data_IF_008532123135
#
_entry.id   IF_008532123135
#
_cell.length_a   1.000
_cell.length_b   1.000
_cell.length_c   1.000
_cell.angle_alpha   90.00
_cell.angle_beta   90.00
_cell.angle_gamma   90.00
#
_symmetry.space_group_name_H-M   'P 1'
#
loop_
_entity.id
_entity.type
_entity.pdbx_description
1 polymer ?
#
# COMPACT_ATOMS: atom_id res chain seq x y z
N UNK A 1 -7.71 6.35 -13.96
CA UNK A 1 -5.71 6.24 -14.04
C UNK A 1 -5.18 7.17 -15.14
N UNK A 2 -5.83 7.50 -16.41
CA UNK A 2 -5.40 8.22 -17.13
C UNK A 2 -4.85 9.47 -16.77
N UNK A 3 -5.85 10.08 -15.96
CA UNK A 3 -5.62 11.11 -14.84
C UNK A 3 -4.84 11.44 -14.17
N UNK A 4 -3.68 10.05 -13.71
CA UNK A 4 -2.44 10.17 -13.19
C UNK A 4 -1.52 10.63 -13.89
N UNK A 5 -1.43 10.11 -15.21
CA UNK A 5 -0.84 10.01 -16.32
C UNK A 5 -0.65 11.23 -16.51
N UNK A 6 -1.88 11.86 -16.87
CA UNK A 6 -1.55 13.21 -17.37
C UNK A 6 -1.26 14.08 -16.51
N UNK A 7 -1.68 14.28 -15.28
CA UNK A 7 -1.11 14.64 -13.87
C UNK A 7 0.55 14.81 -13.68
N UNK A 8 1.23 13.53 -14.19
CA UNK A 8 2.64 12.93 -13.95
C UNK A 8 3.14 13.84 -15.10
N UNK A 9 2.60 14.17 -16.43
CA UNK A 9 3.03 14.30 -17.60
C UNK A 9 2.77 15.90 -17.85
N UNK A 10 2.29 16.31 -16.84
CA UNK A 10 1.65 18.14 -16.73
C UNK A 10 3.04 18.78 -15.83
N UNK A 11 3.13 17.75 -14.77
CA UNK A 11 4.11 18.08 -13.73
C UNK A 11 5.38 18.15 -14.64
N UNK A 12 5.70 17.22 -15.35
CA UNK A 12 7.30 17.41 -15.94
C UNK A 12 7.06 18.03 -17.37
N UNK A 13 5.89 18.41 -17.89
CA UNK A 13 6.24 19.64 -18.93
C UNK A 13 6.75 20.88 -18.22
N UNK A 14 5.86 20.61 -17.22
CA UNK A 14 6.21 22.06 -16.75
C UNK A 14 7.88 22.37 -15.51
N UNK A 15 9.23 21.31 -16.28
CA UNK A 15 10.00 21.04 -15.99
C UNK A 15 10.71 20.66 -14.71
N UNK A 16 9.99 19.49 -13.86
CA UNK A 16 10.17 18.83 -13.02
C UNK A 16 10.91 17.66 -13.56
N UNK A 17 11.92 17.13 -12.71
CA UNK A 17 11.96 15.51 -13.48
C UNK A 17 11.11 14.41 -12.56
N UNK A 18 11.03 13.47 -13.18
CA UNK A 18 10.45 12.32 -13.11
C UNK A 18 10.58 12.07 -11.13
N UNK A 19 12.07 12.37 -10.65
CA UNK A 19 12.22 11.55 -9.30
C UNK A 19 11.93 12.64 -8.47
N UNK A 20 11.60 13.75 -8.92
CA UNK A 20 10.89 15.21 -8.06
C UNK A 20 9.38 14.92 -8.03
N UNK A 21 8.89 13.95 -9.00
CA UNK A 21 7.10 13.25 -8.16
C UNK A 21 7.28 12.80 -7.51
N UNK A 22 6.25 12.24 -6.90
CA UNK A 22 5.79 11.06 -6.01
C UNK A 22 3.90 11.06 -5.98
N UNK A 23 3.89 9.78 -6.33
CA UNK A 23 2.18 9.82 -6.11
C UNK A 23 1.95 9.03 -5.00
N UNK A 24 0.79 9.44 -4.19
CA UNK A 24 1.27 8.89 -2.65
C UNK A 24 -0.42 8.22 -2.85
N UNK A 25 -0.56 7.54 -2.36
CA UNK A 25 -2.02 6.54 -2.16
C UNK A 25 -2.42 5.70 -0.67
N UNK A 26 -3.32 5.01 -0.55
CA UNK A 26 -4.08 4.96 0.47
C UNK A 26 -3.49 3.44 0.88
N UNK A 27 -3.13 3.02 -0.09
CA UNK A 27 -3.12 1.31 -0.11
C UNK A 27 -1.83 0.99 -0.50
N UNK A 28 -1.31 -0.19 -0.14
CA UNK A 28 -0.40 -0.81 -1.24
C UNK A 28 -0.70 -1.13 -2.41
N UNK A 29 -1.76 -1.92 -2.49
CA UNK A 29 -2.52 -2.65 -3.92
C UNK A 29 -2.93 -1.36 -4.69
N UNK A 30 -3.29 0.02 -4.53
CA UNK A 30 -3.74 1.12 -5.39
C UNK A 30 -1.71 1.39 -5.50
N UNK A 31 -1.33 1.59 -5.27
CA UNK A 31 0.71 1.73 -4.90
C UNK A 31 0.91 0.86 -6.62
N UNK A 32 0.31 -0.28 -6.53
CA UNK A 32 0.86 -1.30 -7.70
C UNK A 32 -0.04 -1.30 -8.59
N UNK A 33 -0.99 -0.74 -8.34
CA UNK A 33 -1.40 -0.30 -9.63
C UNK A 33 -1.41 0.60 -10.22
N UNK A 34 -1.11 1.77 -10.06
CA UNK A 34 -0.22 2.71 -10.29
C UNK A 34 1.11 3.18 -11.02
N UNK A 35 1.62 1.88 -10.27
CA UNK A 35 2.83 1.90 -10.84
C UNK A 35 3.12 0.96 -11.84
N UNK A 36 2.30 0.05 -12.05
CA UNK A 36 2.14 -0.81 -13.54
C UNK A 36 1.75 0.09 -14.45
N UNK A 37 0.38 0.73 -14.03
CA UNK A 37 -0.54 1.27 -15.17
C UNK A 37 1.25 2.72 -15.90
N UNK A 38 1.81 3.35 -14.91
CA UNK A 38 2.53 4.17 -15.42
C UNK A 38 4.15 3.56 -16.14
N UNK A 39 4.49 1.90 -15.62
CA UNK A 39 5.54 1.37 -16.42
C UNK A 39 4.79 1.41 -17.50
N UNK A 40 3.90 0.54 -17.99
CA UNK A 40 3.04 0.84 -19.11
C UNK A 40 3.13 1.27 -19.86
N UNK A 41 2.97 2.39 -19.69
CA UNK A 41 2.98 3.86 -20.77
C UNK A 41 4.97 4.37 -20.55
N UNK A 42 5.14 3.70 -20.33
CA UNK A 42 6.86 3.96 -20.60
C UNK A 42 7.26 4.66 -19.67
N UNK A 43 6.71 5.02 -18.10
CA UNK A 43 7.10 6.21 -17.19
C UNK A 43 8.17 4.85 -16.76
N UNK A 44 9.39 5.29 -15.78
CA UNK A 44 10.25 4.81 -14.79
C UNK A 44 9.67 5.23 -13.93
N UNK A 45 9.22 3.48 -12.66
CA UNK A 45 8.67 4.00 -11.16
C UNK A 45 9.31 3.28 -10.38
N UNK A 46 9.66 4.02 -9.47
CA UNK A 46 10.41 3.12 -8.11
C UNK A 46 9.05 3.17 -6.81
N UNK A 47 8.79 1.71 -6.63
CA UNK A 47 7.55 1.48 -5.55
C UNK A 47 7.98 0.87 -4.31
N UNK A 48 7.94 1.49 -3.23
CA UNK A 48 8.45 0.79 -1.93
C UNK A 48 7.72 -0.64 -1.71
N UNK A 49 7.08 -0.97 -2.61
CA UNK A 49 6.52 -1.77 -2.34
C UNK A 49 6.55 -3.30 -3.01
N UNK A 50 7.07 -2.61 -4.46
CA UNK A 50 7.47 -3.50 -5.34
C UNK A 50 9.02 -4.28 -4.73
N UNK A 51 9.29 -3.76 -4.22
CA UNK A 51 10.77 -4.06 -3.83
C UNK A 51 11.04 -5.00 -2.65
N UNK A 52 9.86 -5.70 -2.17
CA UNK A 52 10.29 -6.32 -1.09
C UNK A 52 10.56 -7.89 -2.67
N UNK A 53 11.62 -8.44 -1.98
CA UNK A 53 12.53 -9.87 -2.73
C UNK A 53 11.42 -10.55 -2.71
N UNK A 54 10.60 -10.53 -1.90
CA UNK A 54 9.31 -11.77 -1.76
C UNK A 54 8.01 -11.59 -2.87
N UNK A 55 8.32 -10.22 -3.37
CA UNK A 55 6.99 -10.29 -4.41
C UNK A 55 7.94 -11.12 -5.99
N UNK A 56 9.16 -11.05 -5.97
CA UNK A 56 9.54 -11.52 -7.17
C UNK A 56 9.10 -12.81 -7.64
N UNK A 57 8.96 -13.21 -9.02
CA UNK A 57 8.66 -14.65 -9.16
C UNK A 57 9.62 -15.58 -9.59
N UNK A 58 10.67 -14.82 -9.87
CA UNK A 58 12.12 -15.44 -9.78
C UNK A 58 12.32 -16.12 -8.15
N UNK A 59 12.73 -15.34 -7.51
CA UNK A 59 13.31 -15.47 -6.32
C UNK A 59 12.49 -16.35 -5.36
N UNK A 60 10.72 -16.37 -5.97
CA UNK A 60 10.00 -17.26 -5.17
C UNK A 60 10.11 -18.59 -5.73
N UNK A 61 10.13 -18.81 -6.71
CA UNK A 61 10.59 -19.78 -7.48
C UNK A 61 11.71 -20.65 -7.17
N UNK A 62 12.78 -20.02 -7.10
CA UNK A 62 14.11 -20.65 -6.51
C UNK A 62 13.96 -20.87 -4.92
N UNK A 63 13.20 -19.89 -3.92
CA UNK A 63 13.15 -20.75 -2.49
C UNK A 63 12.02 -21.92 -2.64
N UNK A 64 11.20 -22.28 -3.50
CA UNK A 64 10.28 -23.54 -3.87
C UNK A 64 10.99 -24.26 -4.20
N UNK A 65 12.15 -24.39 -5.07
CA UNK A 65 12.88 -25.50 -5.58
C UNK A 65 13.40 -25.67 -4.63
N UNK A 66 14.67 -25.00 -3.70
CA UNK A 66 15.39 -25.59 -2.69
C UNK A 66 14.44 -26.11 -1.38
N UNK A 67 13.40 -25.74 -1.02
CA UNK A 67 12.16 -26.42 -0.14
C UNK A 67 12.31 -27.63 -0.54
N UNK A 68 12.22 -28.07 -1.77
CA UNK A 68 12.01 -29.15 -2.80
C UNK A 68 13.81 -30.16 -2.13
N UNK A 69 14.57 -29.71 -2.52
CA UNK A 69 16.37 -30.23 -2.35
C UNK A 69 16.06 -30.47 -0.23
N UNK A 70 15.52 -29.51 0.40
CA UNK A 70 15.32 -29.51 1.79
C UNK A 70 14.39 -30.52 1.87
N UNK A 71 13.05 -31.28 2.04
CA UNK A 71 12.25 -31.95 2.02
C UNK A 71 11.76 -32.54 1.21
N UNK A 72 11.72 -33.83 1.17
CA UNK A 72 11.15 -35.28 -0.04
C UNK A 72 9.65 -35.06 -0.20
N UNK A 73 8.77 -34.20 1.01
CA UNK A 73 7.38 -34.17 0.71
C UNK A 73 7.01 -32.89 0.62
N UNK A 74 8.02 -31.85 -0.13
CA UNK A 74 7.09 -30.89 -0.49
C UNK A 74 6.61 -30.72 -1.72
N UNK A 75 5.43 -30.79 -2.14
CA UNK A 75 4.74 -31.07 -3.29
C UNK A 75 4.56 -30.25 -4.67
N UNK A 76 5.01 -28.68 -4.01
CA UNK A 76 5.13 -27.51 -4.93
C UNK A 76 6.57 -27.67 -5.45
N UNK A 77 7.53 -27.83 -4.61
CA UNK A 77 8.84 -27.50 -5.06
C UNK A 77 9.13 -28.78 -5.95
N UNK A 78 8.69 -29.92 -5.51
CA UNK A 78 8.71 -31.17 -6.27
C UNK A 78 8.15 -31.37 -7.56
N UNK A 79 6.80 -30.71 -8.12
CA UNK A 79 6.28 -30.24 -8.94
C UNK A 79 7.21 -29.60 -10.13
N UNK A 80 7.57 -28.29 -9.78
CA UNK A 80 8.28 -26.86 -10.34
C UNK A 80 9.67 -28.36 -10.58
N UNK A 81 10.21 -28.84 -9.93
CA UNK A 81 11.52 -29.47 -10.17
C UNK A 81 11.21 -30.29 -11.58
N UNK A 82 10.33 -30.82 -11.46
CA UNK A 82 9.69 -32.44 -12.53
C UNK A 82 9.52 -31.35 -13.74
N UNK A 83 9.11 -30.23 -13.96
CA UNK A 83 8.68 -29.67 -14.94
C UNK A 83 9.82 -28.82 -15.50
N UNK A 84 10.81 -28.38 -14.64
CA UNK A 84 12.03 -28.39 -14.83
C UNK A 84 13.33 -29.19 -15.58
N UNK A 85 13.31 -30.38 -15.22
CA UNK A 85 13.57 -31.47 -15.53
C UNK A 85 14.96 -31.55 -14.77
N UNK A 86 14.80 -30.62 -13.57
CA UNK A 86 15.80 -30.98 -12.13
C UNK A 86 16.15 -32.49 -11.92
N UNK A 87 17.07 -32.79 -11.48
CA UNK A 87 17.68 -33.79 -10.62
C UNK A 87 18.07 -33.37 -9.56
N UNK A 88 17.05 -33.29 -8.71
CA UNK A 88 17.04 -33.06 -7.20
C UNK A 88 18.42 -33.51 -6.28
N UNK A 89 18.59 -34.69 -6.67
CA UNK A 89 20.07 -35.60 -6.06
C UNK A 89 21.04 -34.99 -6.68
N UNK A 90 21.44 -34.83 -7.42
CA UNK A 90 22.55 -34.20 -8.21
C UNK A 90 23.04 -32.87 -7.58
N UNK A 91 21.81 -31.98 -7.16
CA UNK A 91 21.58 -30.65 -6.57
C UNK A 91 22.22 -30.75 -5.05
N UNK A 92 21.85 -31.61 -4.24
CA UNK A 92 21.98 -31.57 -2.60
C UNK A 92 23.52 -31.76 -2.53
N UNK A 93 24.53 -32.01 -3.22
CA UNK A 93 25.99 -31.78 -3.37
C UNK A 93 26.49 -31.04 -2.99
N UNK A 94 25.65 -29.50 -3.44
CA UNK A 94 25.99 -28.27 -3.48
C UNK A 94 26.00 -27.38 -2.06
N UNK A 95 27.13 -26.72 -1.91
CA UNK A 95 26.84 -25.21 -1.14
C UNK A 95 25.31 -24.78 -1.62
N UNK A 96 25.06 -24.05 -0.21
CA UNK A 96 23.48 -23.11 -0.91
C UNK A 96 24.25 -21.36 -1.82
N UNK A 97 24.84 -21.12 -1.68
CA UNK A 97 24.97 -20.19 -3.00
C UNK A 97 25.23 -20.81 -4.06
N UNK A 98 25.99 -22.07 -4.42
CA UNK A 98 26.12 -22.52 -5.61
C UNK A 98 24.80 -23.35 -5.95
N UNK A 99 24.35 -23.75 -5.26
CA UNK A 99 22.67 -24.10 -5.51
C UNK A 99 21.86 -23.07 -6.23
N UNK A 100 21.75 -22.16 -5.12
CA UNK A 100 21.19 -20.78 -6.06
C UNK A 100 21.84 -20.43 -7.17
N UNK A 101 22.76 -20.38 -7.21
CA UNK A 101 22.84 -20.16 -9.03
C UNK A 101 22.94 -20.77 -9.44
N UNK A 102 22.90 -22.61 -9.75
CA UNK A 102 22.55 -22.98 -10.45
C UNK A 102 21.31 -23.18 -10.90
N UNK A 103 20.44 -22.99 -9.63
CA UNK A 103 18.36 -22.96 -10.44
C UNK A 103 18.41 -21.95 -10.95
N UNK A 104 19.04 -20.33 -10.55
CA UNK A 104 19.28 -18.63 -11.70
C UNK A 104 19.28 -19.53 -12.66
N UNK A 105 20.70 -20.07 -13.32
CA UNK A 105 20.69 -20.37 -14.61
C UNK A 105 20.15 -21.32 -15.41
N UNK A 106 19.22 -22.16 -14.65
CA UNK A 106 18.15 -23.42 -15.10
C UNK A 106 16.59 -22.25 -15.52
N UNK A 107 16.62 -20.78 -14.77
CA UNK A 107 15.38 -20.29 -14.59
C UNK A 107 15.39 -19.35 -16.12
N UNK A 108 16.83 -18.91 -15.99
CA UNK A 108 17.45 -17.83 -17.27
C UNK A 108 17.07 -18.69 -18.25
N UNK A 109 18.13 -19.92 -18.40
CA UNK A 109 17.85 -20.48 -19.90
C UNK A 109 16.27 -20.98 -20.41
N UNK A 110 15.03 -21.02 -19.11
CA UNK A 110 13.38 -21.47 -19.30
C UNK A 110 12.82 -20.09 -20.01
N UNK A 111 13.21 -18.70 -19.02
CA UNK A 111 12.81 -17.53 -19.47
C UNK A 111 13.54 -16.59 -19.24
N UNK A 112 14.23 -15.67 -20.42
CA UNK A 112 15.15 -14.66 -20.36
C UNK A 112 14.22 -14.02 -20.22
N UNK A 113 13.24 -13.29 -21.06
CA UNK A 113 12.59 -12.41 -20.71
C UNK A 113 12.35 -11.77 -19.14
N UNK A 114 11.75 -12.68 -18.22
CA UNK A 114 11.22 -12.51 -16.85
C UNK A 114 12.38 -12.62 -16.14
N UNK A 115 13.69 -12.74 -16.45
CA UNK A 115 14.69 -12.81 -15.99
C UNK A 115 15.65 -11.47 -15.81
N UNK A 116 15.28 -11.19 -17.14
CA UNK A 116 16.05 -9.92 -17.48
C UNK A 116 15.05 -8.32 -16.81
N UNK A 117 13.56 -8.51 -16.23
CA UNK A 117 13.27 -7.96 -16.06
C UNK A 117 13.09 -7.95 -14.46
N UNK A 118 14.09 -8.94 -14.00
CA UNK A 118 13.77 -9.22 -12.31
C UNK A 118 15.56 -9.14 -11.83
N UNK A 119 16.13 -8.64 -13.06
CA UNK A 119 17.58 -9.04 -12.37
C UNK A 119 17.89 -8.38 -11.37
N UNK A 120 17.26 -6.94 -10.84
CA UNK A 120 17.69 -6.52 -9.60
C UNK A 120 17.44 -7.45 -8.52
N UNK A 121 16.29 -8.04 -8.43
CA UNK A 121 15.42 -9.13 -7.99
C UNK A 121 16.65 -10.36 -7.35
N UNK A 122 17.28 -10.82 -8.21
CA UNK A 122 18.24 -11.83 -8.25
C UNK A 122 19.25 -11.35 -7.46
N UNK A 123 19.84 -10.38 -7.91
CA UNK A 123 21.10 -9.68 -7.38
C UNK A 123 20.54 -9.59 -5.69
N UNK A 124 19.66 -9.21 -5.20
CA UNK A 124 19.09 -8.97 -3.89
C UNK A 124 18.65 -10.22 -2.91
N UNK A 125 18.85 -11.28 -4.19
CA UNK A 125 18.51 -13.00 -3.84
C UNK A 125 19.86 -13.57 -3.22
N UNK A 126 20.73 -13.15 -4.37
CA UNK A 126 22.14 -13.66 -3.92
C UNK A 126 22.86 -12.63 -2.77
N UNK A 127 22.26 -11.65 -2.64
CA UNK A 127 23.27 -10.92 -1.48
C UNK A 127 22.53 -11.35 -0.15
N UNK A 128 21.21 -11.47 -0.17
CA UNK A 128 20.38 -12.61 0.96
C UNK A 128 21.10 -13.72 1.28
N UNK A 129 21.49 -14.61 0.56
CA UNK A 129 22.01 -16.05 0.41
C UNK A 129 23.19 -15.86 0.62
N UNK A 130 24.29 -15.17 0.30
CA UNK A 130 25.71 -14.92 0.80
C UNK A 130 25.51 -14.11 2.44
N UNK A 131 24.83 -13.66 2.63
CA UNK A 131 24.90 -12.69 3.79
C UNK A 131 24.48 -14.06 4.95
N UNK A 132 23.37 -14.96 4.70
CA UNK A 132 23.03 -15.79 5.36
C UNK A 132 24.00 -16.58 5.50
N UNK A 133 24.94 -17.52 4.41
CA UNK A 133 25.74 -18.29 4.34
C UNK A 133 26.98 -17.86 5.30
N UNK A 134 27.23 -16.43 4.85
CA UNK A 134 28.27 -16.11 6.09
C UNK A 134 28.45 -16.11 7.12
N UNK A 135 26.88 -16.05 8.04
CA UNK A 135 26.72 -15.58 9.49
C UNK A 135 26.67 -17.51 9.27
N UNK A 136 25.32 -18.38 8.98
CA UNK A 136 24.76 -19.21 9.86
C UNK A 136 25.31 -20.74 8.90
N UNK A 137 25.96 -20.58 7.87
CA UNK A 137 26.44 -21.86 6.94
C UNK A 137 25.62 -22.01 6.14
N UNK A 138 25.78 -23.59 5.56
CA UNK A 138 24.89 -24.13 4.11
C UNK A 138 23.81 -24.86 4.58
N UNK A 139 23.13 -24.61 5.86
CA UNK A 139 21.92 -25.18 6.14
C UNK A 139 20.91 -25.01 5.27
N UNK A 140 20.09 -25.41 4.47
CA UNK A 140 19.14 -24.85 3.66
C UNK A 140 18.01 -24.78 4.43
N UNK A 141 17.44 -25.92 5.23
CA UNK A 141 16.29 -25.59 6.36
C UNK A 141 16.56 -24.57 7.05
N UNK A 142 17.66 -24.02 7.60
CA UNK A 142 17.72 -22.79 7.83
C UNK A 142 18.08 -21.67 7.51
N UNK A 143 18.07 -21.05 6.14
CA UNK A 143 17.70 -20.54 5.26
C UNK A 143 16.72 -20.41 5.14
N UNK A 144 15.45 -21.76 4.92
CA UNK A 144 14.14 -21.40 4.37
C UNK A 144 13.40 -20.93 5.81
N UNK A 145 13.90 -21.31 6.61
CA UNK A 145 13.44 -20.22 8.58
C UNK A 145 13.99 -18.70 8.22
N UNK A 146 14.65 -18.21 7.76
CA UNK A 146 15.52 -17.20 7.81
C UNK A 146 14.60 -16.48 6.64
N UNK A 147 14.33 -17.26 5.63
CA UNK A 147 13.99 -16.51 4.41
C UNK A 147 12.16 -16.28 4.85
N UNK A 148 11.71 -16.86 5.44
CA UNK A 148 10.20 -16.83 5.96
C UNK A 148 10.21 -15.99 6.86
N UNK A 149 10.97 -15.00 8.11
CA UNK A 149 11.29 -14.29 9.05
C UNK A 149 11.31 -12.92 9.16
N UNK A 150 12.34 -13.44 7.65
CA UNK A 150 12.95 -11.91 7.16
C UNK A 150 11.66 -10.89 6.11
N UNK A 151 11.95 -9.35 5.93
CA UNK A 151 11.17 -9.29 5.36
C UNK A 151 12.40 -8.52 4.19
N UNK A 152 12.49 -8.94 3.28
CA UNK A 152 14.28 -8.49 2.39
C UNK A 152 13.62 -7.30 1.60
N UNK A 153 14.31 -5.99 1.54
CA UNK A 153 14.10 -5.19 0.72
C UNK A 153 14.73 -4.77 -0.21
N UNK A 154 14.80 -4.54 -1.43
CA UNK A 154 15.48 -4.09 -2.48
C UNK A 154 16.09 -3.27 -2.37
N UNK A 155 17.07 -2.07 -1.42
CA UNK A 155 17.03 -0.70 -2.04
C UNK A 155 16.97 -0.16 -3.10
N UNK A 156 16.47 0.23 -3.88
CA UNK A 156 16.04 1.12 -5.01
C UNK A 156 16.83 2.22 -5.04
N UNK A 157 17.99 2.21 -5.90
CA UNK A 157 18.86 3.87 -5.79
C UNK A 157 17.90 4.87 -6.32
N UNK A 158 17.67 5.38 -5.96
CA UNK A 158 17.10 7.40 -5.92
C UNK A 158 17.33 7.12 -7.49
N UNK A 159 16.76 6.79 -8.77
CA UNK A 159 16.94 7.53 -10.05
C UNK A 159 16.21 8.41 -9.78
N UNK A 160 17.23 9.38 -10.39
CA UNK A 160 16.23 11.06 -10.62
C UNK A 160 15.58 10.85 -11.75
N UNK A 161 15.33 9.64 -12.88
CA UNK A 161 14.66 9.78 -13.99
C UNK A 161 13.27 8.63 -13.69
N UNK A 162 12.96 8.18 -12.46
CA UNK A 162 11.68 7.49 -11.92
C UNK A 162 10.83 8.08 -10.72
N UNK A 163 9.53 8.02 -11.37
CA UNK A 163 8.72 8.58 -10.60
C UNK A 163 8.49 7.62 -9.58
N UNK A 164 8.24 8.12 -8.23
CA UNK A 164 8.09 7.59 -6.66
C UNK A 164 6.73 7.20 -6.48
N UNK A 165 6.41 6.34 -6.32
CA UNK A 165 4.98 5.40 -6.01
C UNK A 165 4.91 4.93 -4.51
N UNK A 166 4.14 5.55 -2.83
CA UNK A 166 4.36 5.60 -1.82
C UNK A 166 2.49 5.26 -1.35
N UNK A 167 2.41 4.60 0.03
CA UNK A 167 1.85 4.74 1.10
C UNK A 167 2.10 6.00 1.62
N UNK A 168 0.37 6.65 1.79
CA UNK A 168 0.65 8.26 2.80
C UNK A 168 1.48 7.83 3.92
N UNK A 169 1.15 6.43 4.45
CA UNK A 169 1.76 6.01 6.22
C UNK A 169 3.42 6.24 6.09
N UNK A 170 3.96 5.35 4.97
CA UNK A 170 5.33 5.52 4.59
C UNK A 170 6.00 6.71 4.26
N UNK A 171 5.22 8.09 4.06
CA UNK A 171 5.68 9.54 3.59
C UNK A 171 5.67 10.00 5.18
N UNK A 172 5.35 10.05 5.54
CA UNK A 172 5.13 10.63 7.24
C UNK A 172 6.57 10.67 7.82
N UNK A 173 7.20 12.28 7.92
CA UNK A 173 8.75 12.58 7.96
C UNK A 173 9.52 12.96 6.65
N UNK A 174 9.03 12.38 5.66
CA UNK A 174 9.36 13.09 4.22
C UNK A 174 8.76 14.06 3.89
N UNK A 175 9.58 14.90 2.90
CA UNK A 175 9.37 15.70 2.00
C UNK A 175 9.40 15.62 0.53
N UNK A 176 8.60 16.20 -0.29
CA UNK A 176 9.06 15.72 -1.79
C UNK A 176 8.32 17.04 -2.75
N UNK A 177 9.14 17.26 -3.54
CA UNK A 177 9.26 18.67 -4.41
C UNK A 177 7.71 18.16 -5.10
N UNK A 178 6.89 17.65 -5.97
CA UNK A 178 5.58 17.60 -6.31
C UNK A 178 5.55 16.50 -6.12
N UNK A 179 3.83 16.31 -5.35
CA UNK A 179 3.05 14.91 -5.12
C UNK A 179 1.50 15.42 -5.53
N UNK A 180 1.31 14.03 -6.21
CA UNK A 180 0.06 13.51 -6.82
C UNK A 180 -0.57 12.78 -5.46
N UNK A 181 -1.69 12.97 -5.75
CA UNK A 181 -2.78 12.17 -4.71
C UNK A 181 -3.57 12.17 -5.29
N UNK A 182 -3.93 10.75 -5.97
CA UNK A 182 -4.89 10.35 -6.61
C UNK A 182 -5.49 9.37 -5.38
N UNK A 183 -7.13 9.31 -5.60
CA UNK A 183 -8.00 8.64 -5.27
C UNK A 183 -8.24 9.35 -3.63
N UNK A 184 -8.86 10.99 -3.92
CA UNK A 184 -9.36 11.15 -2.40
C UNK A 184 -9.94 10.94 -1.90
N UNK A 185 -10.93 10.57 -2.76
CA UNK A 185 -12.58 9.83 -2.08
C UNK A 185 -11.96 8.51 -1.43
N UNK A 186 -11.22 7.98 -1.59
CA UNK A 186 -10.81 6.15 -0.82
C UNK A 186 -10.55 6.24 0.77
N UNK A 187 -10.27 7.92 1.18
CA UNK A 187 -9.91 8.72 2.59
C UNK A 187 -11.53 8.86 3.13
N UNK A 188 -12.59 7.71 3.43
CA UNK A 188 -13.72 7.90 3.76
C UNK A 188 -13.52 8.47 5.34
N UNK A 189 -14.42 9.12 5.98
CA UNK A 189 -14.42 9.84 6.81
C UNK A 189 -15.17 8.60 7.95
N UNK A 190 -15.51 7.44 7.88
CA UNK A 190 -15.69 6.46 8.50
C UNK A 190 -15.82 5.50 7.54
N UNK A 191 -15.39 4.39 8.49
CA UNK A 191 -15.24 2.93 7.77
C UNK A 191 -16.58 1.62 8.39
N UNK A 192 -17.16 1.24 8.12
CA UNK A 192 -17.88 0.28 8.63
C UNK A 192 -17.10 -1.09 9.09
N UNK A 193 -16.11 -1.01 9.50
CA UNK A 193 -15.08 -2.08 10.33
C UNK A 193 -15.76 -2.75 11.76
N UNK A 194 -15.47 -4.12 12.01
CA UNK A 194 -15.86 -4.47 13.22
C UNK A 194 -14.82 -3.73 13.96
N UNK A 195 -15.19 -3.65 15.57
CA UNK A 195 -14.32 -3.12 16.42
C UNK A 195 -14.92 -3.56 18.07
N UNK A 196 -14.22 -3.61 18.40
CA UNK A 196 -14.05 -4.84 19.96
C UNK A 196 -13.84 -3.45 20.66
N UNK A 197 -15.57 -3.98 21.30
CA UNK A 197 -16.34 -2.56 22.48
C UNK A 197 -16.94 -3.88 24.17
N UNK A 198 -16.92 -2.54 24.65
CA UNK A 198 -17.34 -3.39 25.84
C UNK A 198 -18.90 -2.70 25.74
N UNK A 199 -20.58 -3.40 26.44
CA UNK A 199 -21.27 -2.99 26.38
C UNK A 199 -21.88 -1.69 27.84
N UNK A 200 -22.37 -0.90 27.42
CA UNK A 200 -22.98 0.05 28.71
C UNK A 200 -24.36 -0.50 29.20
N UNK A 201 -24.02 -0.99 30.01
CA UNK A 201 -25.02 -2.22 30.48
C UNK A 201 -25.19 -1.49 32.23
N UNK A 202 -24.49 0.06 32.84
CA UNK A 202 -24.76 0.39 33.71
C UNK A 202 -26.24 1.13 33.98
N UNK A 203 -26.70 0.41 35.53
CA UNK A 203 -28.12 0.63 35.65
C UNK A 203 -29.13 -0.31 34.77
N UNK A 204 -28.76 -1.23 33.69
CA UNK A 204 -29.69 -2.39 33.55
C UNK A 204 -29.78 -3.81 34.03
N UNK A 205 -30.63 -4.25 34.16
CA UNK A 205 -30.78 -5.84 34.55
C UNK A 205 -29.78 -6.76 33.52
N UNK A 206 -29.12 -6.12 33.13
CA UNK A 206 -28.00 -7.12 32.22
C UNK A 206 -26.48 -6.72 33.03
N UNK A 207 -26.28 -5.34 34.02
CA UNK A 207 -25.72 -5.57 35.00
C UNK A 207 -24.47 -6.26 35.37
N UNK A 208 -23.73 -6.57 35.41
CA UNK A 208 -23.22 -7.61 36.11
C UNK A 208 -23.04 -9.23 35.37
N UNK A 209 -23.78 -9.05 34.46
CA UNK A 209 -24.05 -10.80 33.66
C UNK A 209 -23.34 -10.19 32.66
N UNK A 210 -23.32 -9.69 31.89
CA UNK A 210 -21.96 -9.26 30.45
C UNK A 210 -20.66 -8.26 30.74
N UNK A 211 -19.80 -8.95 31.02
CA UNK A 211 -18.77 -8.33 31.56
C UNK A 211 -17.42 -8.31 30.22
N UNK A 212 -18.09 -9.07 29.44
CA UNK A 212 -17.13 -9.20 28.32
C UNK A 212 -16.47 -8.11 27.04
N UNK A 213 -16.19 -7.95 26.33
CA UNK A 213 -15.72 -7.20 25.28
C UNK A 213 -15.90 -7.89 23.63
N UNK A 214 -16.84 -7.85 23.23
CA UNK A 214 -18.09 -7.66 22.04
C UNK A 214 -16.90 -7.59 20.82
N UNK A 215 -17.33 -8.08 19.25
CA UNK A 215 -17.00 -7.70 18.08
C UNK A 215 -17.97 -7.16 17.40
N UNK A 216 -18.58 -5.90 17.11
CA UNK A 216 -19.24 -5.25 16.68
C UNK A 216 -18.99 -4.69 15.52
N UNK A 217 -20.32 -4.30 14.44
CA UNK A 217 -20.17 -3.79 13.50
C UNK A 217 -20.20 -2.47 13.54
N UNK A 218 -19.72 -1.48 13.18
CA UNK A 218 -19.71 -0.12 13.65
C UNK A 218 -20.48 0.34 12.28
N UNK A 219 -21.67 0.31 12.41
CA UNK A 219 -23.13 1.01 11.34
C UNK A 219 -23.09 2.60 12.46
N UNK A 220 -23.70 3.23 11.26
CA UNK A 220 -24.15 4.56 11.62
C UNK A 220 -25.21 3.90 13.20
N UNK A 221 -25.20 4.52 14.49
CA UNK A 221 -26.00 4.05 15.26
C UNK A 221 -27.59 4.70 15.10
N UNK A 222 -28.64 3.87 13.64
CA UNK A 222 -29.73 4.47 14.13
C UNK A 222 -30.86 4.24 15.28
N UNK A 223 -30.27 3.30 16.07
CA UNK A 223 -30.71 2.97 17.06
C UNK A 223 -30.39 3.80 18.34
N UNK A 224 -31.26 4.47 19.34
CA UNK A 224 -30.93 4.91 20.52
C UNK A 224 -30.62 4.28 21.56
N UNK A 225 -31.11 3.12 21.41
CA UNK A 225 -31.47 1.94 22.47
C UNK A 225 -30.25 0.69 22.47
N UNK A 226 -29.20 1.38 21.49
CA UNK A 226 -28.14 -0.08 21.41
C UNK A 226 -27.20 0.12 22.87
N UNK A 227 -26.79 -1.00 23.08
CA UNK A 227 -25.94 -0.94 24.50
C UNK A 227 -24.40 -0.88 24.36
N UNK A 228 -23.99 -1.00 22.45
CA UNK A 228 -22.77 -0.48 22.37
C UNK A 228 -22.63 0.73 21.62
N UNK A 229 -24.04 1.53 22.37
CA UNK A 229 -23.47 3.30 21.46
C UNK A 229 -22.32 4.10 21.27
N UNK A 230 -22.19 4.06 23.10
CA UNK A 230 -21.16 5.09 22.98
C UNK A 230 -19.60 4.40 22.65
N UNK A 231 -19.42 2.94 22.68
CA UNK A 231 -18.39 2.55 22.37
C UNK A 231 -18.18 2.50 20.48
N UNK A 232 -19.08 2.20 19.71
CA UNK A 232 -19.23 2.86 18.87
C UNK A 232 -19.78 4.50 18.60
N UNK A 233 -19.40 5.29 19.08
CA UNK A 233 -19.51 6.81 18.94
C UNK A 233 -17.98 6.86 19.32
N UNK A 234 -17.47 6.71 20.24
CA UNK A 234 -16.02 6.43 20.37
C UNK A 234 -15.01 6.41 19.26
N UNK A 235 -15.61 4.96 18.72
CA UNK A 235 -14.65 4.33 18.13
C UNK A 235 -14.84 5.47 16.44
N UNK A 236 -15.65 5.77 15.92
CA UNK A 236 -16.34 6.64 15.10
C UNK A 236 -15.08 8.31 15.04
N UNK A 237 -15.43 8.36 16.75
CA UNK A 237 -14.47 9.48 16.85
C UNK A 237 -12.81 9.53 16.40
N UNK A 238 -12.75 8.17 16.88
CA UNK A 238 -10.89 8.11 16.72
C UNK A 238 -10.36 7.71 15.27
N UNK A 239 -11.63 7.20 14.44
CA UNK A 239 -11.33 6.94 12.80
C UNK A 239 -11.75 8.19 12.42
N UNK A 240 -12.27 8.75 12.51
CA UNK A 240 -12.27 10.35 12.11
C UNK A 240 -11.01 10.74 12.59
N UNK A 241 -10.28 11.05 13.32
CA UNK A 241 -9.23 11.96 13.62
C UNK A 241 -7.97 11.55 12.83
N UNK A 242 -8.33 9.76 12.86
CA UNK A 242 -6.93 9.10 12.02
C UNK A 242 -6.84 9.76 10.41
N UNK A 243 -8.41 9.52 9.85
CA UNK A 243 -8.87 9.94 8.24
C UNK A 243 -8.03 11.31 8.79
N UNK A 244 -8.51 12.44 9.07
CA UNK A 244 -8.21 13.73 9.12
C UNK A 244 -6.58 13.75 9.13
N UNK A 245 -5.68 13.18 10.22
CA UNK A 245 -4.64 13.45 10.31
C UNK A 245 -3.88 12.16 8.89
N UNK A 246 -4.53 11.34 8.51
CA UNK A 246 -3.68 10.60 6.71
C UNK A 246 -3.77 11.53 5.86
N UNK A 247 -5.20 12.27 5.86
CA UNK A 247 -4.71 13.43 4.80
C UNK A 247 -4.26 14.60 5.06
N UNK A 248 -3.89 15.00 6.08
CA UNK A 248 -2.96 15.94 6.78
C UNK A 248 -2.16 16.03 6.14
N UNK A 249 -1.41 14.69 6.41
CA UNK A 249 0.21 13.93 5.94
C UNK A 249 0.04 14.32 4.34
N UNK A 250 -1.08 13.87 3.71
CA UNK A 250 -0.81 13.82 2.15
C UNK A 250 -0.53 15.35 1.77
N UNK A 251 -1.35 15.98 2.24
CA UNK A 251 -0.91 17.66 1.99
C UNK A 251 -0.47 18.18 2.51
N UNK A 252 0.23 17.96 3.34
CA UNK A 252 1.47 18.43 3.68
C UNK A 252 3.30 17.79 3.52
N UNK A 253 3.02 17.09 2.43
CA UNK A 253 3.82 16.27 1.82
C UNK A 253 4.79 17.39 1.15
N UNK A 254 4.37 18.09 -0.10
CA UNK A 254 5.00 18.83 -0.93
C UNK A 254 5.39 19.94 -0.66
N UNK A 255 6.62 20.16 -1.39
CA UNK A 255 7.50 21.75 -0.96
C UNK A 255 7.19 22.40 -2.40
N UNK A 256 6.60 22.10 -3.38
CA UNK A 256 6.53 22.85 -4.70
C UNK A 256 5.08 22.76 -4.92
N UNK A 257 4.60 21.69 -5.10
CA UNK A 257 3.25 21.34 -5.94
C UNK A 257 2.69 20.42 -5.19
N UNK A 258 1.25 20.40 -5.46
CA UNK A 258 0.31 19.13 -5.13
C UNK A 258 -0.79 19.24 -5.82
N UNK A 259 -0.98 18.36 -6.26
CA UNK A 259 -2.86 17.42 -7.35
C UNK A 259 -3.43 16.80 -7.05
N UNK A 260 -4.21 17.03 -6.03
CA UNK A 260 -4.97 16.22 -5.83
C UNK A 260 -6.67 15.23 -7.16
N UNK A 261 -6.30 14.43 -6.66
CA UNK A 261 -7.26 13.76 -8.10
C UNK A 261 -8.31 13.00 -7.48
N UNK A 262 -9.68 13.26 -7.73
CA UNK A 262 -10.75 12.62 -6.93
C UNK A 262 -12.02 12.75 -7.83
N UNK A 263 -13.01 11.43 -7.41
CA UNK A 263 -14.00 11.11 -8.10
C UNK A 263 -14.92 11.97 -8.05
N UNK A 264 -15.60 12.71 -9.58
CA UNK A 264 -16.53 13.61 -9.92
C UNK A 264 -17.97 13.50 -9.30
N UNK A 265 -18.39 13.60 -7.92
CA UNK A 265 -19.78 13.24 -8.01
C UNK A 265 -20.56 14.57 -7.31
N UNK A 266 -21.53 15.52 -8.05
CA UNK A 266 -21.53 16.59 -8.53
C UNK A 266 -22.95 16.40 -7.65
N UNK A 267 -23.55 15.51 -8.01
CA UNK A 267 -25.07 15.31 -7.72
C UNK A 267 -25.12 15.20 -6.37
N UNK A 268 -24.35 14.54 -5.28
CA UNK A 268 -24.70 14.03 -3.95
C UNK A 268 -24.10 15.63 -3.12
N UNK A 269 -23.35 16.59 -3.95
CA UNK A 269 -22.23 17.54 -3.38
C UNK A 269 -23.55 19.07 -3.68
N UNK A 270 -24.10 19.48 -4.34
CA UNK A 270 -24.83 20.64 -4.94
C UNK A 270 -26.15 20.54 -3.89
N UNK A 271 -26.76 19.59 -3.47
CA UNK A 271 -27.76 19.78 -2.33
C UNK A 271 -27.22 20.22 -0.94
N UNK A 272 -25.50 19.77 -0.51
CA UNK A 272 -25.38 20.03 0.80
C UNK A 272 -24.34 21.80 1.02
N UNK A 273 -24.11 22.46 0.24
CA UNK A 273 -23.64 23.82 -0.37
C UNK A 273 -25.35 25.03 -0.15
N UNK A 274 -25.79 24.81 0.96
CA UNK A 274 -26.01 26.35 0.82
C UNK A 274 -25.27 27.56 0.84
N UNK A 275 -25.36 28.23 -0.51
CA UNK A 275 -25.13 29.82 -0.34
C UNK A 275 -25.15 30.51 0.91
N UNK A 276 -24.77 30.93 2.29
CA UNK A 276 -24.81 31.73 3.22
C UNK A 276 -24.72 33.01 2.23
N UNK A 277 -26.32 33.94 2.23
CA UNK A 277 -26.26 35.29 1.85
C UNK A 277 -25.23 36.12 2.40
N UNK A 278 -24.37 36.78 1.73
CA UNK A 278 -23.42 37.70 2.38
C UNK A 278 -24.36 38.80 2.70
N UNK A 279 -23.55 38.88 3.63
CA UNK A 279 -23.56 39.95 4.80
C UNK A 279 -22.15 39.89 4.72
N UNK A 280 -21.37 40.82 4.09
CA UNK A 280 -20.36 41.46 3.96
C UNK A 280 -18.84 41.50 4.98
N UNK A 281 -19.07 40.25 4.97
CA UNK A 281 -17.64 39.21 5.72
C UNK A 281 -17.71 37.82 5.58
N UNK A 282 -16.60 37.08 5.77
CA UNK A 282 -16.14 36.15 4.91
C UNK A 282 -17.11 35.14 4.94
N UNK A 283 -17.43 34.39 4.44
CA UNK A 283 -18.81 33.15 3.82
C UNK A 283 -18.47 31.83 4.74
N UNK A 284 -19.51 31.84 5.96
CA UNK A 284 -18.64 30.70 6.65
C UNK A 284 -19.43 29.89 5.93
N UNK A 285 -18.48 28.42 5.42
CA UNK A 285 -18.84 27.50 4.75
C UNK A 285 -19.45 26.58 6.29
N UNK A 286 -20.56 26.79 6.34
CA UNK A 286 -20.94 25.20 7.22
C UNK A 286 -20.98 23.92 6.53
N UNK A 287 -19.76 23.66 6.83
CA UNK A 287 -19.93 22.11 6.51
C UNK A 287 -21.42 21.56 6.87
N UNK A 288 -21.76 20.68 5.86
CA UNK A 288 -22.73 19.35 5.65
C UNK A 288 -22.84 18.35 6.69
N UNK A 289 -23.13 18.36 8.03
CA UNK A 289 -22.78 17.18 9.00
C UNK A 289 -22.85 15.29 8.06
N UNK A 290 -23.12 15.32 6.86
CA UNK A 290 -23.12 14.30 5.92
C UNK A 290 -21.84 13.82 5.15
N UNK A 291 -20.55 14.50 5.04
CA UNK A 291 -19.68 14.57 4.15
C UNK A 291 -19.44 12.87 4.51
N UNK A 292 -19.09 11.78 3.24
CA UNK A 292 -18.76 10.43 3.49
C UNK A 292 -17.07 10.20 3.05
N UNK A 293 -16.66 11.23 2.90
CA UNK A 293 -15.37 11.21 2.48
C UNK A 293 -14.66 12.53 1.81
N UNK A 294 -13.23 12.65 2.20
CA UNK A 294 -12.51 13.67 1.82
C UNK A 294 -12.54 14.23 0.30
N UNK A 295 -12.82 13.57 -1.00
CA UNK A 295 -13.55 14.73 -2.33
C UNK A 295 -14.63 15.30 -1.73
N UNK A 296 -15.74 14.93 -1.59
CA UNK A 296 -16.72 15.88 -0.80
C UNK A 296 -16.57 17.29 -0.09
N UNK A 297 -15.52 17.01 0.81
CA UNK A 297 -14.69 18.24 1.19
C UNK A 297 -14.42 19.00 0.42
N UNK A 298 -13.43 18.59 -0.53
CA UNK A 298 -12.51 18.91 -1.59
C UNK A 298 -13.27 19.67 -2.65
N UNK A 299 -14.52 19.59 -2.68
CA UNK A 299 -15.46 19.83 -3.82
C UNK A 299 -16.35 21.33 -2.94
N UNK A 300 -16.32 20.91 -1.49
CA UNK A 300 -16.85 21.95 -0.99
C UNK A 300 -16.49 23.20 -0.68
N UNK A 301 -15.11 22.90 -0.79
CA UNK A 301 -13.92 24.08 -0.63
C UNK A 301 -13.71 24.44 -1.92
N UNK A 302 -13.57 23.95 -3.17
CA UNK A 302 -13.30 24.66 -4.55
C UNK A 302 -14.63 25.39 -4.67
N UNK A 303 -15.63 25.38 -4.31
CA UNK A 303 -17.00 25.52 -4.59
C UNK A 303 -16.74 26.82 -4.07
N UNK A 304 -16.53 27.23 -2.65
CA UNK A 304 -16.71 27.92 -1.76
C UNK A 304 -15.77 29.09 -2.53
N UNK A 305 -14.43 29.05 -2.38
CA UNK A 305 -12.98 29.59 -2.97
C UNK A 305 -12.24 29.70 -3.65
N UNK A 306 -12.89 28.21 -5.01
CA UNK A 306 -12.32 28.21 -5.84
C UNK A 306 -12.60 29.36 -6.81
N UNK A 307 -12.17 29.74 -8.16
CA UNK A 307 -12.46 30.54 -9.12
C UNK A 307 -13.01 29.25 -9.98
N UNK A 308 -14.48 30.03 -10.88
CA UNK A 308 -15.05 29.33 -11.36
C UNK A 308 -14.26 28.66 -12.74
#
# INVERSE_FOLDING_TARGET
>A
MQEILDAVNKVHEAGARYGEITVLVRSNRHGSEVAMFLMDNGISVISDDSLHLKSSAVARQVVSLLSSVGNEDDTIGSFLAGELDINVAELSCLSLADLCEQLLRILKARDPELFESETQYVQALMDFVQDYVSVNGNAIDGFLKAWQEADPKISSPSDPESVRVMTIHKSKGLEFQHVIFPFAEEIGLFRSEKHWTRPSVEGTELEGITDGVYNVSLRKPSNEDSLFREGSQKEMQFQLVDNINTFYVALTRPVKGLTVIASNRPEKITGAIVPVASTGSATEVVPPCDFTDFSQILYAYLYAYGEP
#
